data_IF_737848919694
#
_entry.id   IF_737848919694
#
_cell.length_a   1.000
_cell.length_b   1.000
_cell.length_c   1.000
_cell.angle_alpha   90.00
_cell.angle_beta   90.00
_cell.angle_gamma   90.00
#
_symmetry.space_group_name_H-M   'P 1'
#
loop_
_entity.id
_entity.type
_entity.pdbx_description
1 polymer ?
#
# COMPACT_ATOMS: atom_id res chain seq x y z
N UNK A 1 -3.13 6.65 -15.62
CA UNK A 1 -2.19 5.79 -14.80
C UNK A 1 -1.49 6.68 -13.52
N UNK A 2 -0.82 8.08 -14.02
CA UNK A 2 -0.71 8.70 -13.01
C UNK A 2 -1.51 9.32 -11.91
N UNK A 3 -2.51 9.16 -11.82
CA UNK A 3 -3.90 9.58 -11.07
C UNK A 3 -3.93 8.14 -9.93
N UNK A 4 -4.29 6.77 -11.00
CA UNK A 4 -4.41 5.89 -9.63
C UNK A 4 -3.67 5.36 -9.11
N UNK A 5 -2.04 5.45 -9.52
CA UNK A 5 -0.66 5.38 -8.85
C UNK A 5 -0.80 6.75 -7.81
N UNK A 6 -0.81 7.68 -7.76
CA UNK A 6 -0.85 8.69 -6.98
C UNK A 6 -1.87 8.83 -6.20
N UNK A 7 -2.99 8.01 -6.40
CA UNK A 7 -4.27 7.68 -5.30
C UNK A 7 -3.64 6.68 -4.01
N UNK A 8 -2.95 5.42 -4.81
CA UNK A 8 -2.50 4.41 -3.88
C UNK A 8 -1.37 5.07 -3.24
N UNK A 9 -0.56 5.98 -3.71
CA UNK A 9 0.39 6.49 -2.68
C UNK A 9 0.43 7.39 -1.90
N UNK A 10 -1.13 8.10 -2.23
CA UNK A 10 -1.93 8.70 -1.21
C UNK A 10 -2.19 7.71 0.25
N UNK A 11 -3.08 7.15 -0.57
CA UNK A 11 -3.57 6.19 0.92
C UNK A 11 -2.72 5.46 1.29
N UNK A 12 -1.42 5.12 0.82
CA UNK A 12 -0.12 4.55 1.98
C UNK A 12 0.56 5.32 2.51
N UNK A 13 0.59 6.41 2.69
CA UNK A 13 1.03 7.78 3.07
C UNK A 13 0.29 8.05 4.72
N UNK A 14 -0.95 7.75 3.64
CA UNK A 14 -2.15 7.78 4.95
C UNK A 14 -2.16 7.38 6.11
N UNK A 15 -2.17 5.18 5.40
CA UNK A 15 -1.89 4.83 6.33
C UNK A 15 -0.35 4.33 7.47
N UNK A 16 0.39 4.65 6.92
CA UNK A 16 1.45 5.00 7.41
C UNK A 16 1.86 5.82 8.60
N UNK A 17 1.23 7.34 8.10
CA UNK A 17 0.83 8.22 9.09
C UNK A 17 -0.15 7.85 10.30
N UNK A 18 -0.86 7.37 9.77
CA UNK A 18 -2.37 6.71 10.80
C UNK A 18 -1.24 5.64 12.07
N UNK A 19 -1.15 4.79 11.05
CA UNK A 19 -0.30 4.08 12.22
C UNK A 19 0.97 4.24 12.88
N UNK A 20 1.88 5.90 12.31
CA UNK A 20 2.58 6.68 12.98
C UNK A 20 2.29 7.03 14.31
N UNK A 21 0.69 8.09 13.86
CA UNK A 21 0.38 8.84 14.97
C UNK A 21 -0.18 7.60 16.28
N UNK A 22 -0.78 6.26 15.66
CA UNK A 22 -1.56 5.83 16.82
C UNK A 22 0.05 4.82 17.58
N UNK A 23 0.78 4.57 16.75
CA UNK A 23 2.19 4.73 17.75
C UNK A 23 2.62 5.54 18.54
N UNK A 24 2.33 6.92 18.19
CA UNK A 24 3.14 8.14 18.54
C UNK A 24 2.60 8.31 20.43
N UNK A 25 1.04 7.84 20.45
CA UNK A 25 0.13 7.81 21.33
C UNK A 25 0.40 6.81 22.36
N UNK A 26 1.43 6.15 22.26
CA UNK A 26 1.74 5.20 23.12
C UNK A 26 1.04 3.76 23.44
N UNK A 27 -0.13 3.99 22.50
CA UNK A 27 -1.10 2.89 22.33
C UNK A 27 -0.62 1.34 22.24
N UNK A 28 0.41 1.20 21.92
CA UNK A 28 0.88 0.33 21.45
C UNK A 28 1.92 -0.35 22.64
N UNK A 29 1.49 -1.08 23.39
CA UNK A 29 2.48 -2.14 24.63
C UNK A 29 2.88 -2.62 23.61
N UNK A 30 4.38 -3.27 24.22
CA UNK A 30 4.94 -4.57 23.49
C UNK A 30 4.21 -5.97 23.33
N UNK A 31 3.78 -5.90 24.12
CA UNK A 31 2.31 -6.79 23.64
C UNK A 31 0.77 -6.80 22.43
N UNK A 32 1.04 -5.69 22.17
CA UNK A 32 -0.01 -5.20 21.16
C UNK A 32 0.23 -4.56 20.02
N UNK A 33 1.48 -5.18 19.59
CA UNK A 33 2.46 -5.06 17.85
C UNK A 33 1.39 -5.10 16.92
N UNK A 34 0.29 -6.17 17.09
CA UNK A 34 -0.32 -6.58 16.45
C UNK A 34 -0.89 -6.13 15.53
N UNK A 35 -1.91 -5.14 15.55
CA UNK A 35 -2.76 -4.40 14.63
C UNK A 35 -1.22 -3.94 13.36
N UNK A 36 -0.21 -3.26 14.13
CA UNK A 36 0.86 -2.63 13.03
C UNK A 36 1.36 -3.63 11.84
N UNK A 37 1.70 -4.94 12.31
CA UNK A 37 1.88 -5.77 11.97
C UNK A 37 1.48 -6.58 10.71
N UNK A 38 -0.10 -6.70 11.15
CA UNK A 38 -1.16 -6.69 9.68
C UNK A 38 -1.41 -5.84 9.16
N UNK A 39 -1.12 -4.70 9.59
CA UNK A 39 -1.35 -3.29 8.26
C UNK A 39 -0.08 -3.36 7.82
N UNK A 40 1.08 -3.62 8.06
CA UNK A 40 2.17 -3.14 7.51
C UNK A 40 1.90 -4.39 6.23
N UNK A 41 1.48 -5.65 6.88
CA UNK A 41 1.61 -7.02 5.56
C UNK A 41 0.81 -6.44 5.09
N UNK A 42 -0.61 -6.01 5.23
CA UNK A 42 -1.56 -5.72 4.44
C UNK A 42 -1.01 -4.78 3.16
N UNK A 43 -0.40 -4.17 3.65
CA UNK A 43 -0.03 -2.47 2.68
C UNK A 43 1.20 -3.42 1.54
N UNK A 44 1.93 -4.08 2.09
CA UNK A 44 3.10 -4.68 1.43
C UNK A 44 2.03 -5.67 0.33
N UNK A 45 1.26 -6.68 0.99
CA UNK A 45 0.77 -7.35 -0.03
C UNK A 45 -0.19 -6.72 -1.58
N UNK A 46 -1.17 -4.98 -0.84
CA UNK A 46 -1.59 -4.75 -2.13
C UNK A 46 -0.38 -3.90 -3.24
N UNK A 47 0.70 -3.41 -2.58
CA UNK A 47 2.06 -2.76 -2.87
C UNK A 47 2.39 -4.20 -4.47
N UNK A 48 2.56 -5.43 -3.73
CA UNK A 48 3.17 -6.41 -4.72
C UNK A 48 2.16 -6.55 -5.79
N UNK A 49 0.47 -6.71 -5.53
CA UNK A 49 -0.22 -6.96 -6.37
C UNK A 49 -0.23 -5.90 -7.58
N UNK A 50 0.16 -4.52 -7.07
CA UNK A 50 0.00 -3.13 -7.87
C UNK A 50 1.17 -3.74 -8.92
N UNK A 51 2.71 -3.58 -8.28
CA UNK A 51 3.62 -4.28 -9.48
C UNK A 51 3.56 -5.45 -10.30
N UNK A 52 2.71 -6.04 -10.07
CA UNK A 52 2.37 -6.98 -11.10
C UNK A 52 1.17 -6.36 -12.17
N UNK A 53 0.34 -5.67 -11.51
CA UNK A 53 -0.84 -5.46 -12.62
C UNK A 53 -0.42 -4.26 -13.11
N UNK A 54 0.16 -3.33 -12.61
CA UNK A 54 0.28 -2.14 -13.80
C UNK A 54 1.26 -2.57 -14.97
N UNK A 55 2.62 -3.39 -14.50
CA UNK A 55 3.32 -3.62 -15.99
C UNK A 55 2.18 -4.92 -16.80
N UNK A 56 1.37 -5.72 -16.52
CA UNK A 56 0.58 -6.18 -17.13
C UNK A 56 -0.47 -5.24 -18.16
N UNK A 57 -1.29 -4.09 -17.48
CA UNK A 57 -2.68 -3.61 -17.84
C UNK A 57 -1.38 -3.28 -18.91
N UNK A 58 -0.37 -2.25 -18.49
CA UNK A 58 0.30 -1.24 -19.47
C UNK A 58 1.17 -2.21 -20.99
N UNK A 59 1.75 -3.03 -20.74
CA UNK A 59 2.50 -3.56 -21.41
C UNK A 59 1.75 -4.54 -22.29
N UNK A 60 0.91 -5.30 -21.54
CA UNK A 60 0.30 -6.65 -22.55
C UNK A 60 -1.13 -5.42 -23.65
N UNK A 61 -1.41 -4.65 -22.76
CA UNK A 61 -2.42 -3.58 -23.12
C UNK A 61 -1.77 -2.84 -24.53
N UNK A 62 -0.78 -2.97 -24.53
CA UNK A 62 0.36 -1.68 -25.43
C UNK A 62 0.34 -2.67 -27.20
N UNK A 63 0.32 -4.07 -26.73
CA UNK A 63 0.71 -5.02 -27.75
C UNK A 63 -0.62 -5.38 -28.91
N UNK A 64 -1.41 -5.62 -27.96
CA UNK A 64 -3.40 -6.05 -28.78
C UNK A 64 -3.59 -4.54 -29.64
N UNK A 65 -3.02 -3.60 -30.08
CA UNK A 65 -3.61 -2.79 -31.12
C UNK A 65 -2.04 -2.41 -32.70
N UNK A 66 -2.17 -3.84 -32.93
CA UNK A 66 -0.84 -3.88 -34.10
C UNK A 66 -1.36 -4.82 -34.31
#
# INVERSE_FOLDING_TARGET
MTGLHALHMVVGLGLMAWLGWMAFRNTYSSEYYMPVEMSGLYWHFVDIVWIFLFPLLYLLGRHFMH
#
